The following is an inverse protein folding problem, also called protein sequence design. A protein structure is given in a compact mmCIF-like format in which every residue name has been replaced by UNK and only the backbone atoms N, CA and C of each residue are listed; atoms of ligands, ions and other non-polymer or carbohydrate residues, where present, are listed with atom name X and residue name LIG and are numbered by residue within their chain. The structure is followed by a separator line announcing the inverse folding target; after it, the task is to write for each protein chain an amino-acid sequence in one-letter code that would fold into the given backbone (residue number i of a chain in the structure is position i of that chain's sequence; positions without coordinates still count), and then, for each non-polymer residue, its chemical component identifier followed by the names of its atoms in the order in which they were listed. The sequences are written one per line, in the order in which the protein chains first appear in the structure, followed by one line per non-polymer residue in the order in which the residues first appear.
data_IF_205089483535
#
_entry.id   IF_205089483535
#
_cell.length_a   1.000
_cell.length_b   1.000
_cell.length_c   1.000
_cell.angle_alpha   90.00
_cell.angle_beta   90.00
_cell.angle_gamma   90.00
#
_symmetry.space_group_name_H-M   'P 1'
#
loop_
_entity.id
_entity.type
_entity.pdbx_description
1 polymer ?
#
# COMPACT_ATOMS: atom_id res chain seq x y z
N UNK A 1 -34.50 27.16 15.12
CA UNK A 1 -33.63 26.89 16.00
C UNK A 1 -32.67 25.96 15.54
N UNK A 2 -31.43 26.32 15.72
CA UNK A 2 -30.35 25.57 15.37
C UNK A 2 -29.82 24.67 13.85
N UNK A 3 -29.35 26.23 13.08
CA UNK A 3 -27.75 25.97 12.47
C UNK A 3 -27.56 27.17 12.67
N UNK A 4 -25.80 26.77 12.92
CA UNK A 4 -25.52 27.34 13.06
C UNK A 4 -24.03 26.95 14.36
N UNK A 5 -22.89 26.52 13.90
CA UNK A 5 -21.49 26.19 14.79
C UNK A 5 -20.80 25.40 14.02
N UNK A 6 -19.91 25.99 12.86
CA UNK A 6 -18.85 25.19 12.69
C UNK A 6 -18.12 26.54 11.59
N UNK A 7 -18.00 27.73 11.98
CA UNK A 7 -17.46 28.62 10.97
C UNK A 7 -16.55 29.46 11.83
N UNK A 8 -15.51 29.45 12.27
CA UNK A 8 -14.49 29.97 13.11
C UNK A 8 -13.01 29.51 12.92
N UNK A 9 -12.34 30.08 12.26
CA UNK A 9 -10.37 29.63 12.62
C UNK A 9 -9.96 29.35 11.47
N UNK A 10 -10.22 29.53 9.79
CA UNK A 10 -9.75 29.25 9.21
C UNK A 10 -9.37 30.49 8.22
N UNK A 11 -8.21 31.40 8.74
CA UNK A 11 -7.71 33.08 8.37
C UNK A 11 -6.75 33.10 8.59
N UNK A 12 -5.22 33.06 8.70
CA UNK A 12 -4.22 32.95 9.01
C UNK A 12 -3.22 32.08 8.29
N UNK A 13 -3.05 30.93 7.61
CA UNK A 13 -2.23 30.14 7.43
C UNK A 13 -1.85 29.99 5.63
N UNK A 14 -2.05 31.16 5.52
CA UNK A 14 -1.59 31.29 3.79
C UNK A 14 -1.04 32.34 3.20
N UNK A 15 -0.15 32.87 3.98
CA UNK A 15 0.78 33.25 3.75
C UNK A 15 2.36 33.75 4.74
N UNK A 16 3.02 32.55 4.87
CA UNK A 16 4.37 32.32 5.18
C UNK A 16 4.68 30.87 5.03
N UNK A 17 4.94 30.85 3.72
CA UNK A 17 5.87 29.68 3.47
C UNK A 17 7.01 30.19 2.44
N UNK A 18 7.51 30.57 3.55
CA UNK A 18 9.23 30.93 3.27
C UNK A 18 10.22 30.51 3.94
N UNK A 19 11.13 29.64 3.54
CA UNK A 19 12.37 29.43 4.82
C UNK A 19 12.34 28.97 5.98
N UNK A 20 13.44 28.21 6.21
CA UNK A 20 14.34 27.71 7.57
C UNK A 20 13.30 25.91 7.90
N UNK A 21 13.89 25.25 7.60
CA UNK A 21 14.33 23.98 8.52
C UNK A 21 15.16 25.05 9.96
N UNK A 22 14.56 24.25 10.96
CA UNK A 22 14.99 23.81 12.45
C UNK A 22 13.90 24.70 13.74
N UNK A 23 13.89 23.95 14.50
CA UNK A 23 13.36 24.10 15.61
C UNK A 23 11.50 24.30 15.94
N UNK A 24 10.48 23.60 15.89
CA UNK A 24 9.71 23.10 16.90
C UNK A 24 9.92 22.27 18.05
N UNK A 25 10.44 22.51 19.10
CA UNK A 25 10.57 22.15 20.40
C UNK A 25 9.12 22.58 21.15
N UNK A 26 8.38 21.89 21.31
CA UNK A 26 7.44 21.78 22.65
C UNK A 26 6.12 20.85 22.25
N UNK A 27 6.06 19.37 22.50
CA UNK A 27 4.91 18.78 23.14
C UNK A 27 3.88 18.65 22.64
N UNK A 28 3.56 18.86 21.59
CA UNK A 28 2.29 17.37 20.92
C UNK A 28 2.93 16.78 20.05
N UNK A 29 3.17 15.21 20.70
CA UNK A 29 3.69 14.14 20.13
C UNK A 29 2.27 13.88 19.14
N UNK A 30 1.75 14.90 18.14
CA UNK A 30 0.95 14.12 17.19
C UNK A 30 1.41 12.88 16.43
N UNK A 31 0.99 11.82 17.05
CA UNK A 31 0.92 10.86 16.49
C UNK A 31 -0.13 11.38 15.56
N UNK A 32 0.26 11.14 13.70
CA UNK A 32 -0.76 11.54 12.92
C UNK A 32 -2.28 10.59 12.34
N UNK A 33 -2.75 10.75 13.86
CA UNK A 33 -4.03 9.88 14.49
C UNK A 33 -4.97 9.46 13.40
N UNK A 34 -5.07 11.02 12.73
CA UNK A 34 -6.27 11.43 11.78
C UNK A 34 -5.58 12.50 11.07
N UNK A 35 -5.30 12.16 10.19
CA UNK A 35 -4.96 13.38 8.92
C UNK A 35 -6.05 12.64 7.99
N UNK A 36 -6.92 14.14 8.05
CA UNK A 36 -8.16 14.31 6.90
C UNK A 36 -7.54 14.33 5.66
N UNK A 37 -8.22 13.97 4.64
CA UNK A 37 -7.90 13.78 2.92
C UNK A 37 -7.15 14.89 2.67
N UNK A 38 -7.42 16.22 2.50
CA UNK A 38 -6.61 16.91 2.51
C UNK A 38 -5.02 17.29 3.05
N UNK A 39 -5.15 16.88 4.71
CA UNK A 39 -3.59 16.51 5.21
C UNK A 39 -2.97 15.85 4.76
N UNK A 40 -3.59 14.28 4.37
CA UNK A 40 -2.78 13.07 3.71
C UNK A 40 -2.16 13.52 2.86
N UNK A 41 -3.02 14.41 1.49
CA UNK A 41 -2.67 14.75 0.19
C UNK A 41 -1.30 15.52 0.26
N UNK A 42 -1.31 16.21 0.92
CA UNK A 42 -0.46 17.66 1.02
C UNK A 42 1.02 16.78 2.15
N UNK A 43 1.08 15.42 2.65
CA UNK A 43 1.91 15.08 2.99
C UNK A 43 3.01 14.68 1.95
N UNK A 44 4.24 14.37 2.44
CA UNK A 44 5.01 13.84 1.19
C UNK A 44 5.14 12.23 0.81
N UNK A 45 4.89 11.71 2.17
CA UNK A 45 5.36 10.19 2.54
C UNK A 45 3.90 9.10 2.08
N UNK A 46 3.14 10.28 2.93
CA UNK A 46 2.16 9.49 3.50
C UNK A 46 0.65 9.35 2.72
N UNK A 47 0.83 10.65 1.55
CA UNK A 47 0.07 10.80 0.12
C UNK A 47 0.70 9.25 -0.91
N UNK A 48 1.48 8.83 -0.58
CA UNK A 48 2.12 7.63 -1.07
C UNK A 48 1.77 6.36 -0.56
N UNK A 49 0.63 6.43 0.24
CA UNK A 49 -0.59 5.27 0.65
C UNK A 49 -1.46 5.34 0.05
N UNK A 50 -1.92 4.45 -0.84
CA UNK A 50 -3.14 4.76 -1.36
C UNK A 50 -4.20 5.08 -0.51
N UNK A 51 -5.71 5.78 -1.49
CA UNK A 51 -6.49 5.84 0.04
C UNK A 51 -7.46 4.87 0.89
N UNK A 52 -7.72 3.62 0.00
CA UNK A 52 -8.58 2.32 0.47
C UNK A 52 -7.69 1.80 1.45
N UNK A 53 -6.13 1.61 1.07
CA UNK A 53 -5.33 0.95 1.77
C UNK A 53 -5.12 1.70 3.21
N UNK A 54 -5.02 3.08 3.27
CA UNK A 54 -4.68 3.83 4.42
C UNK A 54 -6.12 4.07 4.94
N UNK A 55 -7.19 4.02 4.38
CA UNK A 55 -8.69 3.62 5.31
C UNK A 55 -9.31 2.69 5.92
N UNK A 56 -8.73 1.48 5.30
CA UNK A 56 -8.43 0.25 6.00
C UNK A 56 -7.70 0.01 7.09
N UNK A 57 -6.50 0.34 7.14
CA UNK A 57 -5.35 -0.28 7.90
C UNK A 57 -5.18 1.10 8.66
N UNK A 58 -4.84 2.56 8.38
CA UNK A 58 -4.98 3.44 9.16
C UNK A 58 -5.88 4.68 9.61
N UNK A 59 -7.43 4.06 9.22
CA UNK A 59 -7.85 5.71 9.50
C UNK A 59 -8.40 5.27 10.97
N UNK A 60 -8.14 4.44 11.85
CA UNK A 60 -8.80 4.62 13.65
C UNK A 60 -7.44 4.92 14.27
N UNK A 61 -6.31 5.05 13.67
CA UNK A 61 -4.75 4.67 14.66
C UNK A 61 -4.02 5.70 13.59
N UNK A 62 -4.24 6.33 12.48
CA UNK A 62 -3.64 7.18 11.58
C UNK A 62 -2.26 6.44 11.28
N UNK A 63 -0.93 7.09 10.82
CA UNK A 63 0.38 6.99 10.65
C UNK A 63 1.45 7.39 12.30
N UNK A 64 1.38 6.35 12.90
CA UNK A 64 2.10 6.37 13.85
C UNK A 64 3.66 7.50 13.38
N UNK A 65 4.43 8.02 14.61
CA UNK A 65 5.72 8.28 13.72
C UNK A 65 6.25 7.15 13.82
N UNK A 66 6.81 6.57 14.50
CA UNK A 66 7.53 5.49 14.35
C UNK A 66 7.37 5.00 12.71
N UNK A 67 6.20 4.49 12.09
CA UNK A 67 6.05 4.66 10.52
C UNK A 67 6.25 5.31 10.01
N UNK A 68 5.93 7.06 10.38
CA UNK A 68 6.76 7.85 9.15
C UNK A 68 8.23 8.29 9.25
N UNK A 69 8.94 7.99 10.28
CA UNK A 69 10.54 7.93 10.09
C UNK A 69 10.86 6.89 9.51
N UNK A 70 10.02 5.43 9.28
CA UNK A 70 10.66 4.55 8.48
C UNK A 70 10.28 5.50 6.74
N UNK A 71 9.40 5.49 6.61
CA UNK A 71 8.76 6.14 5.67
C UNK A 71 9.78 7.43 5.38
N UNK A 72 10.25 8.49 5.96
CA UNK A 72 11.22 9.22 5.81
C UNK A 72 13.17 9.09 5.54
N UNK A 73 13.17 7.47 5.87
CA UNK A 73 14.91 7.13 5.83
C UNK A 73 15.32 7.40 4.19
N UNK A 74 16.25 7.76 4.02
CA UNK A 74 16.61 7.90 2.68
C UNK A 74 17.15 6.41 1.91
N UNK A 75 17.56 5.72 2.39
CA UNK A 75 17.88 4.25 1.89
C UNK A 75 17.23 3.23 2.97
N UNK A 76 17.69 1.91 2.24
CA UNK A 76 17.00 1.01 2.67
C UNK A 76 17.61 0.33 3.89
N UNK A 77 18.87 0.95 3.70
CA UNK A 77 19.70 0.50 5.32
C UNK A 77 19.10 0.84 6.37
N UNK A 78 19.04 1.63 6.20
CA UNK A 78 18.63 2.63 7.60
C UNK A 78 16.99 2.57 8.13
N UNK A 79 16.26 1.96 6.82
CA UNK A 79 15.13 1.29 6.85
C UNK A 79 14.86 0.38 7.77
N UNK A 80 15.90 -0.84 7.33
CA UNK A 80 15.96 -2.31 7.96
C UNK A 80 16.29 -1.83 9.06
N UNK A 81 17.27 -1.01 9.65
CA UNK A 81 18.09 -1.28 11.17
C UNK A 81 16.41 -0.48 11.64
N UNK A 82 15.16 0.68 11.48
CA UNK A 82 14.21 0.36 12.19
C UNK A 82 13.22 -0.59 12.10
N UNK A 83 13.42 -1.69 11.36
CA UNK A 83 12.45 -2.25 11.46
C UNK A 83 12.56 -3.42 12.48
N UNK A 84 13.34 -3.42 13.34
CA UNK A 84 13.25 -4.73 14.07
C UNK A 84 12.74 -3.74 15.56
N UNK A 85 13.01 -2.16 15.37
CA UNK A 85 12.48 -2.02 16.50
C UNK A 85 10.94 -1.85 16.14
N UNK A 86 10.22 -1.52 15.16
CA UNK A 86 9.09 -1.55 14.89
C UNK A 86 7.89 -3.33 14.65
N UNK A 87 8.53 -3.87 14.56
CA UNK A 87 8.64 -4.96 14.94
C UNK A 87 7.68 -5.42 16.27
N UNK A 88 8.46 -4.90 17.10
CA UNK A 88 8.63 -5.04 18.76
C UNK A 88 7.57 -4.23 18.88
N UNK A 89 7.20 -3.06 18.86
CA UNK A 89 6.09 -2.19 18.96
C UNK A 89 4.80 -3.00 19.34
N UNK A 90 4.14 -3.08 20.71
CA UNK A 90 2.91 -3.35 20.69
C UNK A 90 1.63 -2.55 20.06
N UNK A 91 1.67 -1.25 19.90
CA UNK A 91 0.85 -0.47 18.96
C UNK A 91 0.92 -0.25 17.88
N UNK A 92 2.22 -0.99 17.17
CA UNK A 92 2.00 -0.99 15.83
C UNK A 92 1.55 -2.18 14.99
N UNK A 93 0.56 -2.28 14.19
CA UNK A 93 0.07 -3.61 13.42
C UNK A 93 1.39 -4.25 12.20
N UNK A 94 1.50 -5.28 12.24
CA UNK A 94 2.57 -6.09 10.93
C UNK A 94 1.98 -5.37 9.86
N UNK A 95 1.09 -5.29 9.79
CA UNK A 95 0.70 -4.87 8.15
C UNK A 95 0.90 -3.27 8.15
N UNK A 96 0.35 -2.43 8.95
CA UNK A 96 0.95 -1.22 8.76
C UNK A 96 2.43 -1.23 8.65
N UNK A 97 3.07 -2.07 9.46
CA UNK A 97 4.53 -1.84 9.02
C UNK A 97 4.95 -2.34 7.69
N UNK A 98 4.08 -3.57 7.13
CA UNK A 98 4.31 -4.06 5.69
C UNK A 98 4.04 -3.40 5.02
N UNK A 99 3.15 -2.63 4.82
CA UNK A 99 2.66 -1.17 3.82
C UNK A 99 3.66 0.14 3.97
N UNK A 100 4.03 0.07 4.87
CA UNK A 100 4.81 1.62 4.92
C UNK A 100 6.25 0.69 4.56
N UNK A 101 6.25 -0.38 4.82
CA UNK A 101 8.26 -0.89 3.77
C UNK A 101 7.66 -0.58 2.51
N UNK A 102 6.53 -1.66 2.02
CA UNK A 102 6.73 -1.73 0.56
C UNK A 102 6.33 -0.31 -0.22
N UNK A 103 5.85 0.24 0.07
CA UNK A 103 5.69 1.81 -0.06
C UNK A 103 7.37 2.70 0.03
N UNK A 104 7.65 2.35 0.85
CA UNK A 104 9.56 2.54 0.97
C UNK A 104 10.23 2.14 -0.19
N UNK A 105 9.88 0.32 -0.14
CA UNK A 105 10.79 -0.47 -1.21
C UNK A 105 10.70 0.08 -2.62
N UNK A 106 8.98 0.50 -3.07
CA UNK A 106 9.01 1.29 -4.26
C UNK A 106 9.73 2.43 -4.54
N UNK A 107 9.90 3.02 -3.86
CA UNK A 107 10.59 4.31 -3.84
C UNK A 107 11.94 4.79 -4.01
N UNK A 108 12.68 3.53 -3.16
CA UNK A 108 14.15 3.34 -3.47
C UNK A 108 14.84 1.88 -3.95
N UNK A 109 13.90 1.55 -4.60
CA UNK A 109 14.17 0.25 -5.48
C UNK A 109 15.13 -0.88 -4.78
N UNK A 110 14.18 -1.67 -3.65
CA UNK A 110 14.43 -2.56 -3.19
C UNK A 110 15.13 -3.56 -4.43
N UNK A 111 16.06 -4.52 -4.28
CA UNK A 111 16.12 -5.86 -4.62
C UNK A 111 15.21 -7.02 -4.17
N UNK A 112 14.79 -8.03 -4.55
CA UNK A 112 13.84 -9.29 -4.16
C UNK A 112 14.65 -9.58 -2.93
N UNK A 113 16.15 -10.08 -2.27
CA UNK A 113 16.34 -10.57 -1.66
C UNK A 113 16.41 -9.43 -0.40
N UNK A 114 16.95 -8.42 -0.59
CA UNK A 114 16.59 -7.21 0.91
C UNK A 114 15.51 -7.57 1.20
N UNK A 115 14.45 -7.18 0.10
CA UNK A 115 12.59 -7.08 0.44
C UNK A 115 12.29 -8.64 1.25
N UNK A 116 12.89 -9.60 0.43
CA UNK A 116 12.32 -10.68 0.94
C UNK A 116 12.77 -10.86 2.92
N UNK A 117 14.04 -10.57 3.30
CA UNK A 117 14.74 -10.32 4.47
C UNK A 117 13.56 -9.60 5.50
N UNK A 118 13.52 -8.32 4.45
CA UNK A 118 12.19 -7.30 5.30
C UNK A 118 11.30 -8.33 5.96
N UNK A 119 10.49 -8.92 4.72
CA UNK A 119 9.38 -9.61 5.07
C UNK A 119 9.15 -10.70 6.19
N UNK A 120 10.94 -11.49 5.81
CA UNK A 120 10.85 -12.48 6.82
C UNK A 120 11.03 -11.89 8.52
N UNK A 121 11.56 -10.63 8.83
CA UNK A 121 11.38 -9.95 9.96
C UNK A 121 10.29 -9.44 9.83
N UNK A 122 9.08 -9.35 9.27
CA UNK A 122 7.94 -8.70 9.51
C UNK A 122 7.09 -9.94 10.17
N UNK A 123 7.30 -11.11 9.87
CA UNK A 123 6.55 -12.27 9.82
C UNK A 123 4.97 -12.00 10.09
N UNK A 124 4.65 -11.99 8.69
CA UNK A 124 3.34 -12.21 8.31
C UNK A 124 3.20 -13.26 7.61
N UNK A 125 1.69 -14.00 7.54
CA UNK A 125 1.58 -15.07 6.89
C UNK A 125 1.54 -14.45 5.23
N UNK A 126 2.36 -15.44 4.42
CA UNK A 126 2.17 -15.00 2.23
C UNK A 126 0.72 -14.79 2.15
N UNK A 127 0.04 -15.49 2.72
CA UNK A 127 -1.63 -15.26 2.32
C UNK A 127 -2.02 -13.28 2.58
N UNK A 128 -1.63 -13.00 3.71
CA UNK A 128 -1.59 -11.60 4.15
C UNK A 128 -0.87 -10.61 3.47
N UNK A 129 -0.15 -11.21 3.25
CA UNK A 129 1.34 -10.14 2.44
C UNK A 129 1.20 -10.16 0.47
N UNK A 130 0.80 -11.30 0.28
CA UNK A 130 1.05 -11.08 -0.82
C UNK A 130 -0.11 -10.63 -1.93
N UNK A 131 -0.94 -10.15 -1.67
CA UNK A 131 -2.16 -9.01 -2.31
C UNK A 131 -1.73 -7.87 -2.05
N UNK A 132 -0.69 -7.49 -1.02
CA UNK A 132 0.20 -5.82 -1.25
C UNK A 132 1.64 -5.97 -1.79
N UNK A 133 2.45 -7.31 -2.07
CA UNK A 133 3.19 -7.51 -2.97
C UNK A 133 2.58 -7.53 -4.70
N UNK A 134 1.29 -7.29 -4.97
CA UNK A 134 1.17 -7.40 -6.22
C UNK A 134 0.20 -6.14 -6.17
N UNK A 135 -0.10 -5.59 -5.51
CA UNK A 135 -0.15 -3.90 -5.17
C UNK A 135 0.58 -3.30 -6.00
N UNK A 136 1.77 -3.34 -5.34
CA UNK A 136 2.84 -2.52 -5.22
C UNK A 136 4.07 -3.27 -6.72
N UNK A 137 3.59 -4.18 -6.88
CA UNK A 137 4.33 -4.40 -8.47
C UNK A 137 5.28 -4.91 -7.78
N UNK A 138 5.65 -5.77 -7.27
CA UNK A 138 7.16 -6.58 -6.85
C UNK A 138 7.00 -8.15 -7.47
N UNK A 139 6.88 -8.21 -8.51
CA UNK A 139 6.61 -8.72 -9.47
C UNK A 139 7.43 -10.03 -9.39
N UNK A 140 8.99 -9.65 -9.17
CA UNK A 140 10.07 -10.68 -9.72
C UNK A 140 10.04 -11.37 -8.27
N UNK A 141 9.97 -10.72 -6.93
CA UNK A 141 9.93 -11.26 -5.99
C UNK A 141 8.30 -12.49 -5.81
N UNK A 142 7.68 -12.07 -6.32
CA UNK A 142 6.01 -12.86 -5.91
C UNK A 142 6.33 -13.71 -7.20
N UNK A 143 7.21 -13.81 -8.02
CA UNK A 143 7.60 -15.17 -9.16
C UNK A 143 8.50 -15.86 -8.27
N UNK A 144 9.81 -15.39 -7.87
CA UNK A 144 10.92 -16.44 -6.76
C UNK A 144 10.42 -16.75 -5.46
N UNK A 145 9.15 -16.07 -4.56
CA UNK A 145 8.43 -16.96 -3.60
C UNK A 145 7.44 -17.85 -3.86
N UNK A 146 6.95 -17.49 -5.24
CA UNK A 146 6.08 -18.65 -5.92
C UNK A 146 6.37 -20.05 -6.28
N UNK A 147 8.09 -20.36 -6.79
CA UNK A 147 8.24 -21.65 -7.13
C UNK A 147 8.47 -22.60 -6.15
N UNK A 148 8.63 -22.03 -4.39
CA UNK A 148 8.65 -23.15 -3.47
C UNK A 148 7.18 -23.16 -2.80
N UNK A 149 6.24 -23.09 -3.49
CA UNK A 149 4.89 -23.35 -2.84
C UNK A 149 4.65 -24.26 -3.80
N UNK A 150 3.16 -25.50 -3.23
CA UNK A 150 2.67 -26.82 -4.01
C UNK A 150 1.97 -25.74 -4.94
N UNK A 151 1.46 -26.29 -5.83
CA UNK A 151 0.54 -25.90 -6.83
C UNK A 151 -0.66 -25.33 -5.89
N UNK A 152 -1.47 -26.39 -5.19
CA UNK A 152 -2.69 -26.27 -4.39
C UNK A 152 -2.61 -25.04 -3.67
N UNK A 153 -1.81 -24.71 -3.12
CA UNK A 153 -0.96 -23.93 -2.15
C UNK A 153 -1.01 -22.13 -3.10
N UNK A 154 -0.68 -22.25 -3.94
CA UNK A 154 -0.31 -21.27 -5.04
C UNK A 154 -1.82 -20.90 -5.43
N UNK A 155 -2.80 -21.47 -5.84
CA UNK A 155 -3.81 -21.73 -6.41
C UNK A 155 -4.63 -20.93 -5.53
N UNK A 156 -4.96 -21.54 -3.95
CA UNK A 156 -5.57 -20.67 -3.03
C UNK A 156 -5.03 -19.61 -2.59
N UNK A 157 -3.88 -19.18 -2.32
CA UNK A 157 -3.50 -17.78 -2.54
C UNK A 157 -3.93 -16.87 -4.01
N UNK A 158 -4.27 -17.26 -5.08
CA UNK A 158 -4.63 -16.81 -6.29
C UNK A 158 -5.74 -16.24 -6.31
N UNK A 159 -6.74 -17.30 -5.78
CA UNK A 159 -8.22 -16.80 -5.81
C UNK A 159 -8.64 -16.96 -4.50
N UNK A 160 -8.08 -16.04 -3.03
CA UNK A 160 -8.16 -15.76 -1.88
C UNK A 160 -9.28 -14.67 -2.04
N UNK A 161 -10.33 -14.33 -1.30
CA UNK A 161 -11.20 -12.93 -1.58
C UNK A 161 -11.66 -12.62 -2.75
N UNK A 162 -11.76 -13.55 -3.23
CA UNK A 162 -12.13 -13.45 -5.06
C UNK A 162 -11.42 -12.96 -5.78
N UNK A 163 -10.44 -13.42 -6.01
CA UNK A 163 -8.77 -12.61 -6.36
C UNK A 163 -8.60 -11.31 -5.99
N UNK A 164 -8.80 -10.75 -4.77
CA UNK A 164 -8.04 -10.09 -4.32
C UNK A 164 -6.68 -9.42 -4.68
N UNK A 165 -5.72 -9.91 -4.92
CA UNK A 165 -4.18 -10.07 -5.36
C UNK A 165 -4.36 -9.47 -7.11
N UNK A 166 -5.19 -9.81 -7.81
CA UNK A 166 -5.36 -9.56 -9.12
C UNK A 166 -5.70 -7.95 -9.22
N UNK A 167 -7.13 -8.17 -8.53
CA UNK A 167 -7.79 -6.69 -8.30
C UNK A 167 -7.57 -5.75 -8.21
N UNK A 168 -7.06 -5.83 -7.00
CA UNK A 168 -5.41 -4.66 -6.26
C UNK A 168 -4.35 -4.63 -7.17
N UNK A 169 -3.57 -5.19 -7.93
CA UNK A 169 -2.91 -5.17 -8.93
C UNK A 169 -3.50 -4.06 -10.35
N UNK A 170 -4.88 -4.11 -10.66
CA UNK A 170 -5.49 -3.20 -11.61
C UNK A 170 -5.71 -2.16 -10.83
N UNK A 171 -6.03 -2.02 -9.64
CA UNK A 171 -6.69 -0.62 -8.93
C UNK A 171 -5.32 0.14 -8.64
N UNK A 172 -3.68 -0.20 -8.83
CA UNK A 172 -2.71 0.32 -9.12
C UNK A 172 -1.68 0.09 -10.15
N UNK A 173 -1.99 -0.26 -11.11
CA UNK A 173 -1.87 0.07 -12.83
C UNK A 173 -0.27 -0.76 -12.56
N UNK A 174 -0.26 -1.69 -12.09
CA UNK A 174 0.82 -2.97 -12.01
C UNK A 174 0.94 -3.90 -13.03
N UNK A 175 0.77 -3.76 -14.22
CA UNK A 175 0.50 -4.69 -15.44
C UNK A 175 1.39 -5.36 -15.14
N UNK A 176 2.92 -5.81 -14.97
CA UNK A 176 3.56 -6.80 -14.54
C UNK A 176 3.23 -8.08 -13.83
N UNK A 177 2.61 -7.76 -12.84
CA UNK A 177 1.83 -8.15 -11.79
C UNK A 177 0.21 -8.88 -12.47
N UNK A 178 -0.58 -8.39 -12.55
CA UNK A 178 -1.52 -8.77 -13.89
C UNK A 178 -1.37 -9.41 -14.73
N UNK A 179 -0.29 -9.29 -15.53
CA UNK A 179 0.34 -10.53 -16.48
C UNK A 179 0.37 -11.60 -16.26
N UNK A 180 0.99 -11.54 -14.87
CA UNK A 180 1.84 -12.83 -14.57
C UNK A 180 0.66 -13.81 -13.48
N UNK A 181 -0.15 -12.76 -13.00
CA UNK A 181 -1.45 -13.42 -12.55
C UNK A 181 -2.66 -14.34 -13.61
N UNK A 182 -2.46 -13.55 -14.63
CA UNK A 182 -3.68 -13.88 -15.51
C UNK A 182 -2.87 -15.06 -15.75
N UNK A 183 -1.52 -15.32 -16.44
CA UNK A 183 -1.05 -16.47 -16.66
C UNK A 183 -1.04 -17.48 -15.81
N UNK A 184 -1.48 -17.68 -14.81
CA UNK A 184 -2.09 -18.95 -13.52
C UNK A 184 -2.74 -19.45 -14.22
N UNK A 185 -3.63 -19.19 -14.48
CA UNK A 185 -5.46 -19.23 -15.15
C UNK A 185 -6.09 -19.84 -16.25
N UNK A 186 -6.63 -20.68 -16.53
CA UNK A 186 -6.85 -20.81 -17.97
C UNK A 186 -8.10 -19.81 -17.83
N UNK A 187 -8.47 -19.77 -19.29
CA UNK A 187 -9.53 -18.70 -19.95
C UNK A 187 -10.66 -18.83 -19.41
N UNK A 188 -11.84 -20.05 -18.66
CA UNK A 188 -12.68 -20.72 -17.80
C UNK A 188 -12.55 -19.47 -16.69
N UNK A 189 -11.58 -19.91 -16.21
CA UNK A 189 -11.18 -18.98 -14.70
C UNK A 189 -10.59 -17.85 -14.79
N UNK A 190 -10.02 -16.79 -15.88
CA UNK A 190 -10.25 -15.62 -16.18
C UNK A 190 -10.64 -15.00 -16.14
N UNK A 191 -12.30 -15.16 -17.11
CA UNK A 191 -13.71 -14.62 -16.90
C UNK A 191 -14.29 -14.74 -15.52
N UNK A 192 -13.78 -15.79 -14.59
CA UNK A 192 -14.70 -15.67 -13.09
C UNK A 192 -13.37 -14.20 -12.51
N UNK A 193 -12.09 -14.43 -12.88
CA UNK A 193 -11.95 -13.66 -11.99
C UNK A 193 -11.48 -11.84 -12.53
N UNK A 194 -12.13 -11.61 -13.85
CA UNK A 194 -12.47 -10.64 -14.28
C UNK A 194 -13.67 -10.03 -13.58
N UNK A 195 -15.03 -11.26 -13.79
CA UNK A 195 -16.41 -10.95 -12.99
C UNK A 195 -16.45 -10.33 -11.41
N UNK A 196 -15.04 -11.02 -10.84
CA UNK A 196 -15.57 -10.98 -9.67
C UNK A 196 -15.25 -9.24 -8.58
N UNK A 197 -16.63 -9.06 -8.15
CA UNK A 197 -17.16 -8.56 -6.75
C UNK A 197 -17.59 -7.44 -8.08
N UNK A 198 -18.44 -7.88 -9.10
CA UNK A 198 -18.84 -6.90 -9.95
C UNK A 198 -17.76 -6.31 -10.56
N UNK A 199 -16.88 -6.66 -11.82
CA UNK A 199 -16.24 -6.23 -12.23
C UNK A 199 -14.95 -5.43 -11.69
N UNK A 200 -14.95 -5.49 -10.32
CA UNK A 200 -14.51 -4.30 -9.53
C UNK A 200 -12.74 -4.21 -10.14
N UNK A 201 -12.46 -5.05 -10.69
CA UNK A 201 -10.70 -5.20 -11.29
C UNK A 201 -10.67 -3.63 -12.86
N UNK A 202 -11.72 -3.82 -13.45
CA UNK A 202 -11.92 -3.08 -14.34
C UNK A 202 -12.75 -1.44 -13.79
N UNK A 203 -13.64 -2.08 -12.81
CA UNK A 203 -14.19 -0.50 -11.78
C UNK A 203 -13.41 -0.11 -11.73
N UNK A 204 -11.99 -0.16 -10.90
CA UNK A 204 -11.35 0.55 -10.34
C UNK A 204 -10.33 1.14 -11.43
N UNK A 205 -9.78 0.50 -11.78
CA UNK A 205 -8.78 0.76 -13.19
C UNK A 205 -9.01 1.85 -13.86
N UNK A 206 -10.61 1.89 -14.18
CA UNK A 206 -10.93 3.02 -15.07
C UNK A 206 -11.11 4.26 -14.75
N UNK A 207 -12.15 4.04 -13.09
CA UNK A 207 -11.97 5.38 -12.24
C UNK A 207 -10.40 5.87 -11.74
N UNK A 208 -9.55 5.33 -11.79
CA UNK A 208 -8.28 5.56 -11.82
C UNK A 208 -7.26 6.33 -13.34
N UNK A 209 -8.16 5.99 -14.26
CA UNK A 209 -7.38 6.19 -15.87
C UNK A 209 -6.24 5.19 -15.90
N UNK A 210 -6.53 4.04 -15.09
CA UNK A 210 -5.19 3.37 -15.29
C UNK A 210 -5.35 2.60 -16.79
N UNK A 211 -4.81 3.43 -17.78
CA UNK A 211 -4.86 3.10 -19.61
C UNK A 211 -4.24 1.77 -19.72
N UNK A 212 -2.90 1.55 -19.33
CA UNK A 212 -2.77 0.62 -19.72
C UNK A 212 -3.44 -0.93 -19.43
N UNK A 213 -3.49 -0.96 -18.08
CA UNK A 213 -4.16 -1.98 -17.44
C UNK A 213 -5.81 -2.28 -18.04
N UNK A 214 -6.29 -0.85 -18.36
CA UNK A 214 -7.77 -1.42 -19.20
C UNK A 214 -7.77 -1.77 -20.62
N UNK A 215 -6.53 -0.69 -21.05
CA UNK A 215 -6.25 -1.41 -22.39
C UNK A 215 -6.00 -3.15 -22.79
N UNK A 216 -5.34 -3.33 -22.12
CA UNK A 216 -4.56 -5.12 -22.20
C UNK A 216 -5.96 -5.97 -21.53
N UNK A 217 -6.53 -5.43 -20.16
CA UNK A 217 -7.67 -6.14 -19.74
C UNK A 217 -8.87 -6.69 -21.17
N UNK A 218 -9.24 -5.42 -21.59
CA UNK A 218 -10.13 -5.45 -23.01
C UNK A 218 -9.54 -6.11 -24.32
N UNK A 219 -8.25 -6.23 -24.55
CA UNK A 219 -7.71 -6.92 -25.24
C UNK A 219 -7.26 -8.48 -25.05
N UNK A 220 -7.80 -9.00 -23.31
CA UNK A 220 -7.27 -10.33 -23.42
C UNK A 220 -8.53 -10.95 -22.84
N UNK A 221 -8.97 -10.51 -22.12
CA UNK A 221 -10.22 -11.20 -21.52
C UNK A 221 -11.82 -10.77 -22.48
#
# INVERSE_FOLDING_TARGET
MSEKLCAFTISLLSHQYDHNITAFTGVITLSYLTLGKRARQAHPQISLIPEFVYCKYFNSTGVLTELVKLLATPNPQEATSLLDNLVQAKEIKKEQILICLLVHAKEHGYDAQLLQTCLEKIDLPFEVSFPFMCYFGFTDLLKSLSTSLAPEELTTLLVQDNFKAFRWACDHDELAAVKWLWQQFPEDRRQEMVAAHDFSAFRWAYKKNHSATIVWLLTNS
#
